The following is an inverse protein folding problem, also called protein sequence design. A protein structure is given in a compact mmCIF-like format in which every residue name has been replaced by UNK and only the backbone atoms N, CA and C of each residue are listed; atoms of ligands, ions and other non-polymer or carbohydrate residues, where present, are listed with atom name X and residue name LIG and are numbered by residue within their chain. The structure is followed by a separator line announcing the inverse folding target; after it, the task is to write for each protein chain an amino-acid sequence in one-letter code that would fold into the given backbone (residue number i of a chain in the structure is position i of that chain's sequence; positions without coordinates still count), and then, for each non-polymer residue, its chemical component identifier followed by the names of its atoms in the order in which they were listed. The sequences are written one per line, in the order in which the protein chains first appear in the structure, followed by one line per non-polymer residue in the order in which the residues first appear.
data_IF_968529090886
#
_entry.id   IF_968529090886
#
_cell.length_a   1.000
_cell.length_b   1.000
_cell.length_c   1.000
_cell.angle_alpha   90.00
_cell.angle_beta   90.00
_cell.angle_gamma   90.00
#
_symmetry.space_group_name_H-M   'P 1'
#
loop_
_entity.id
_entity.type
_entity.pdbx_description
1 polymer ?
#
# COMPACT_ATOMS: atom_id res chain seq x y z
N UNK A 1 -36.41 -8.80 -9.61
CA UNK A 1 -35.75 -7.64 -9.29
C UNK A 1 -34.81 -8.39 -10.18
N UNK A 2 -34.37 -7.49 -11.19
CA UNK A 2 -32.77 -7.57 -12.54
C UNK A 2 -31.55 -7.50 -11.25
N UNK A 3 -31.02 -8.40 -11.55
CA UNK A 3 -29.77 -8.74 -11.30
C UNK A 3 -28.87 -7.65 -11.51
N UNK A 4 -28.67 -6.74 -12.64
CA UNK A 4 -28.23 -5.44 -12.59
C UNK A 4 -28.79 -4.16 -11.29
N UNK A 5 -29.79 -4.41 -11.16
CA UNK A 5 -30.14 -3.47 -10.10
C UNK A 5 -29.69 -3.77 -8.82
N UNK A 6 -29.17 -5.21 -8.34
CA UNK A 6 -29.13 -5.82 -7.32
C UNK A 6 -27.22 -5.30 -6.95
N UNK A 7 -26.65 -5.48 -7.83
CA UNK A 7 -25.24 -6.02 -8.37
C UNK A 7 -24.77 -3.97 -7.81
N UNK A 8 -25.64 -3.21 -8.90
CA UNK A 8 -25.79 -1.76 -8.73
C UNK A 8 -25.41 -1.16 -7.70
N UNK A 9 -26.98 -1.42 -6.32
CA UNK A 9 -27.26 -1.50 -5.19
C UNK A 9 -25.96 -1.39 -4.14
N UNK A 10 -25.26 -2.98 -4.91
CA UNK A 10 -24.22 -3.48 -3.84
C UNK A 10 -23.04 -2.64 -3.56
N UNK A 11 -22.61 -2.66 -5.47
CA UNK A 11 -21.27 -1.91 -5.49
C UNK A 11 -21.33 -0.17 -5.51
N UNK A 12 -22.80 0.49 -5.57
CA UNK A 12 -22.80 1.63 -4.39
C UNK A 12 -22.87 2.19 -3.15
N UNK A 13 -22.57 0.84 -2.39
CA UNK A 13 -22.06 0.63 -0.90
C UNK A 13 -21.11 1.48 -0.74
N UNK A 14 -20.63 2.98 0.12
CA UNK A 14 -19.54 3.05 0.13
C UNK A 14 -18.40 2.57 0.55
N UNK A 15 -18.31 1.95 1.28
CA UNK A 15 -17.58 1.09 1.78
C UNK A 15 -16.70 0.05 0.88
N UNK A 16 -17.47 -0.28 -0.35
CA UNK A 16 -16.96 -1.07 -1.30
C UNK A 16 -16.57 -0.39 -2.57
N UNK A 17 -16.92 0.77 -2.69
CA UNK A 17 -16.04 1.98 -3.45
C UNK A 17 -15.06 2.35 -3.09
N UNK A 18 -15.18 2.83 -1.52
CA UNK A 18 -13.68 3.31 -1.11
C UNK A 18 -12.14 2.03 -1.04
N UNK A 19 -12.98 1.00 -1.03
CA UNK A 19 -12.05 -0.32 -0.93
C UNK A 19 -11.46 -0.51 -1.97
N UNK A 20 -12.15 -0.37 -3.15
CA UNK A 20 -11.89 -0.46 -4.24
C UNK A 20 -11.07 0.54 -4.95
N UNK A 21 -11.09 1.96 -4.60
CA UNK A 21 -10.27 3.01 -5.07
C UNK A 21 -9.23 2.81 -3.95
N UNK A 22 -9.03 2.45 -2.80
CA UNK A 22 -7.87 2.28 -2.09
C UNK A 22 -7.11 1.33 -2.94
N UNK A 23 -7.87 -0.27 -3.19
CA UNK A 23 -6.71 -1.04 -3.56
C UNK A 23 -5.92 -0.66 -5.25
N UNK A 24 -6.89 -0.20 -5.42
CA UNK A 24 -6.28 0.44 -7.41
C UNK A 24 -5.30 1.48 -7.15
N UNK A 25 -5.39 2.28 -5.94
CA UNK A 25 -4.47 3.55 -5.79
C UNK A 25 -3.02 3.03 -5.26
N UNK A 26 -3.40 1.84 -4.05
CA UNK A 26 -2.49 1.18 -3.59
C UNK A 26 -1.26 0.56 -4.63
N UNK A 27 -2.03 -0.44 -5.43
CA UNK A 27 -1.57 -1.07 -6.57
C UNK A 27 -0.55 -0.43 -7.53
N UNK A 28 -1.00 0.90 -8.45
CA UNK A 28 -1.07 1.91 -8.80
C UNK A 28 0.47 2.40 -8.17
N UNK A 29 0.54 2.81 -7.18
CA UNK A 29 1.03 3.90 -6.40
C UNK A 29 2.91 2.49 -5.95
N UNK A 30 2.16 1.10 -5.71
CA UNK A 30 3.36 -0.02 -5.74
C UNK A 30 4.15 0.54 -7.03
N UNK A 31 3.84 0.17 -8.37
CA UNK A 31 4.54 0.32 -9.32
C UNK A 31 5.19 1.38 -9.81
N UNK A 32 4.14 2.93 -9.16
CA UNK A 32 5.73 3.53 -9.07
C UNK A 32 6.83 3.82 -8.26
N UNK A 33 6.74 2.98 -7.26
CA UNK A 33 7.83 2.90 -6.42
C UNK A 33 8.82 1.86 -6.84
N UNK A 34 8.47 1.09 -7.34
CA UNK A 34 9.37 -0.28 -7.86
C UNK A 34 9.73 0.29 -9.30
N UNK A 35 9.07 1.08 -9.85
CA UNK A 35 10.14 1.61 -11.23
C UNK A 35 10.90 2.74 -10.54
N UNK A 36 10.79 3.56 -9.37
CA UNK A 36 12.07 4.16 -9.02
C UNK A 36 12.92 3.28 -8.84
N UNK A 37 13.14 2.31 -7.49
CA UNK A 37 13.48 1.35 -7.17
C UNK A 37 14.76 0.73 -8.22
N UNK A 38 14.24 -0.17 -9.05
CA UNK A 38 14.40 -0.47 -9.99
C UNK A 38 15.18 0.23 -11.62
N UNK A 39 14.54 1.05 -11.54
CA UNK A 39 15.25 2.05 -12.68
C UNK A 39 15.99 3.15 -12.57
N UNK A 40 16.18 3.96 -11.13
CA UNK A 40 16.76 4.80 -11.00
C UNK A 40 17.79 4.29 -9.69
N UNK A 41 17.11 3.92 -8.64
CA UNK A 41 18.04 3.64 -7.78
C UNK A 41 19.04 2.58 -7.60
N UNK A 42 18.92 1.44 -8.52
CA UNK A 42 19.05 0.38 -8.50
C UNK A 42 20.30 0.60 -9.71
N UNK A 43 20.45 0.99 -10.76
CA UNK A 43 21.39 1.74 -11.53
C UNK A 43 22.66 2.51 -11.10
N UNK A 44 22.13 3.56 -10.14
CA UNK A 44 22.88 4.24 -9.50
C UNK A 44 23.82 3.53 -8.56
N UNK A 45 23.64 2.58 -7.68
CA UNK A 45 23.76 1.80 -6.81
C UNK A 45 25.02 0.51 -7.52
N UNK A 46 24.39 0.16 -8.39
CA UNK A 46 25.30 -0.76 -9.17
C UNK A 46 26.44 -0.03 -9.84
N UNK A 47 26.38 0.91 -10.88
CA UNK A 47 27.38 2.37 -10.78
C UNK A 47 28.54 2.11 -9.80
N UNK A 48 28.08 2.40 -8.81
CA UNK A 48 29.06 2.95 -6.86
C UNK A 48 29.78 0.92 -6.46
N UNK A 49 28.87 0.76 -6.88
CA UNK A 49 29.55 -1.29 -6.39
C UNK A 49 29.94 -1.74 -7.49
N UNK A 50 30.04 -1.51 -8.84
CA UNK A 50 30.83 -2.03 -9.79
C UNK A 50 29.90 -3.19 -10.05
N UNK A 51 29.11 -3.14 -11.11
CA UNK A 51 28.04 -4.35 -11.79
C UNK A 51 28.00 -5.35 -10.66
N UNK A 52 28.02 -5.85 -9.82
CA UNK A 52 27.97 -6.94 -8.56
C UNK A 52 26.30 -7.34 -9.23
N UNK A 53 25.59 -8.21 -10.35
CA UNK A 53 25.44 -9.17 -10.17
C UNK A 53 25.15 -10.53 -9.28
N UNK A 54 24.21 -9.08 -8.44
CA UNK A 54 24.18 -10.75 -7.29
C UNK A 54 23.04 -11.95 -7.12
N UNK A 55 22.43 -11.37 -8.43
CA UNK A 55 21.55 -12.55 -8.80
C UNK A 55 21.13 -13.25 -9.74
N UNK A 56 22.87 -12.69 -10.38
CA UNK A 56 23.82 -14.23 -11.16
C UNK A 56 24.21 -15.41 -9.99
N UNK A 57 24.44 -15.05 -8.97
CA UNK A 57 24.61 -16.47 -7.90
C UNK A 57 23.54 -17.82 -7.53
N UNK A 58 24.34 -18.62 -7.75
CA UNK A 58 23.35 -19.82 -8.01
C UNK A 58 24.23 -20.97 -7.97
N UNK A 59 24.06 -22.18 -7.01
CA UNK A 59 24.31 -23.54 -6.41
C UNK A 59 23.77 -24.05 -7.61
N UNK A 60 24.44 -24.86 -8.67
CA UNK A 60 23.61 -25.83 -9.23
C UNK A 60 24.16 -27.44 -7.96
N UNK A 61 23.13 -27.71 -7.86
CA UNK A 61 22.55 -28.78 -6.70
C UNK A 61 22.35 -30.27 -7.75
N UNK A 62 22.18 -30.06 -9.05
CA UNK A 62 22.46 -30.99 -10.01
C UNK A 62 22.50 -31.10 -11.38
N UNK A 63 23.67 -31.41 -12.38
CA UNK A 63 23.73 -31.01 -13.15
C UNK A 63 22.57 -31.91 -14.10
N UNK A 64 23.08 -31.12 -15.62
CA UNK A 64 21.87 -31.33 -16.63
C UNK A 64 22.78 -32.28 -16.92
N UNK A 65 21.70 -33.30 -17.06
CA UNK A 65 21.51 -35.13 -17.72
C UNK A 65 20.50 -35.01 -18.46
N UNK A 66 21.03 -35.14 -20.23
CA UNK A 66 19.94 -35.11 -21.25
C UNK A 66 18.92 -33.87 -21.37
N UNK A 67 17.77 -34.21 -21.64
CA UNK A 67 16.55 -33.26 -21.68
C UNK A 67 16.30 -33.11 -20.24
N UNK A 68 17.01 -32.89 -18.75
CA UNK A 68 16.83 -33.15 -17.60
C UNK A 68 17.39 -31.46 -17.55
N UNK A 69 16.91 -30.06 -17.20
CA UNK A 69 17.36 -28.93 -16.99
C UNK A 69 18.12 -29.29 -15.72
N UNK A 70 19.24 -28.37 -15.40
CA UNK A 70 20.28 -28.30 -14.09
C UNK A 70 19.05 -28.05 -13.19
N UNK A 71 19.33 -28.61 -11.66
CA UNK A 71 18.38 -28.35 -10.93
C UNK A 71 19.88 -27.32 -9.97
N UNK A 72 19.06 -26.08 -9.98
CA UNK A 72 20.03 -24.86 -9.76
C UNK A 72 19.35 -23.62 -8.63
N UNK A 73 19.65 -23.92 -7.39
CA UNK A 73 19.22 -22.97 -6.30
C UNK A 73 20.14 -21.59 -6.26
N UNK A 74 19.01 -20.77 -7.27
CA UNK A 74 19.15 -18.93 -7.42
C UNK A 74 19.04 -18.68 -6.19
N UNK A 75 19.95 -18.60 -5.39
CA UNK A 75 20.11 -17.91 -4.11
C UNK A 75 20.43 -16.62 -4.32
N UNK A 76 21.06 -15.75 -5.06
CA UNK A 76 21.56 -14.76 -5.46
C UNK A 76 19.83 -14.04 -5.88
N UNK A 77 18.89 -14.55 -6.58
CA UNK A 77 17.86 -13.80 -6.96
C UNK A 77 16.94 -13.90 -5.36
N UNK A 78 16.65 -14.79 -4.78
CA UNK A 78 16.36 -14.47 -3.51
C UNK A 78 17.11 -13.19 -2.89
N UNK A 79 18.70 -12.87 -2.34
CA UNK A 79 19.26 -12.03 -1.66
C UNK A 79 18.60 -10.63 -2.58
N UNK A 80 18.38 -10.98 -3.87
CA UNK A 80 18.01 -9.77 -4.77
C UNK A 80 17.02 -8.74 -4.43
N UNK A 81 15.97 -9.62 -4.25
CA UNK A 81 14.20 -9.15 -4.05
C UNK A 81 14.29 -9.14 -2.47
N UNK A 82 15.40 -9.08 -1.81
CA UNK A 82 15.22 -8.65 -0.50
C UNK A 82 15.73 -7.06 0.10
N UNK A 83 17.09 -6.80 -1.10
CA UNK A 83 17.16 -5.47 -1.54
C UNK A 83 16.34 -4.95 -1.98
N UNK A 84 15.67 -5.56 -3.11
CA UNK A 84 14.68 -4.97 -3.63
C UNK A 84 13.98 -4.27 -2.58
N UNK A 85 13.29 -5.06 -1.88
CA UNK A 85 12.07 -5.02 -0.68
C UNK A 85 12.47 -3.74 0.28
N UNK A 86 13.67 -4.06 1.01
CA UNK A 86 14.48 -2.82 1.50
C UNK A 86 14.08 -1.35 1.03
N UNK A 87 14.66 -1.52 -0.16
CA UNK A 87 15.13 -0.08 -1.28
C UNK A 87 13.46 0.21 -1.23
N UNK A 88 12.55 -0.57 -1.67
CA UNK A 88 11.06 0.01 -1.64
C UNK A 88 10.62 0.73 -0.55
N UNK A 89 10.75 0.06 0.49
CA UNK A 89 10.64 0.20 1.58
C UNK A 89 10.80 1.24 2.01
N UNK A 90 12.22 1.48 2.11
CA UNK A 90 12.86 3.14 2.41
C UNK A 90 12.61 4.16 1.12
N UNK A 91 12.29 3.49 0.12
CA UNK A 91 11.45 4.44 -0.93
C UNK A 91 10.10 5.45 -0.14
N UNK A 92 9.48 4.18 -0.09
CA UNK A 92 8.00 4.40 0.44
C UNK A 92 8.41 5.41 1.84
N UNK A 93 8.71 5.31 2.57
CA UNK A 93 9.05 5.72 3.98
C UNK A 93 9.55 7.41 3.55
N UNK A 94 10.65 7.56 2.72
CA UNK A 94 11.43 8.58 2.10
C UNK A 94 10.46 9.71 1.67
N UNK A 95 9.60 8.87 0.94
CA UNK A 95 7.95 9.77 0.15
C UNK A 95 7.25 10.11 1.22
N UNK A 96 6.63 9.60 2.10
CA UNK A 96 6.29 9.88 3.13
C UNK A 96 6.45 11.05 4.43
N UNK A 97 7.70 10.58 4.39
CA UNK A 97 8.57 11.94 5.08
C UNK A 97 8.65 13.03 4.28
N UNK A 98 8.53 13.04 3.29
CA UNK A 98 8.62 14.11 2.25
C UNK A 98 7.37 15.43 2.42
N UNK A 99 6.46 14.13 2.23
CA UNK A 99 5.19 14.97 2.24
C UNK A 99 4.81 15.15 3.96
N UNK A 100 5.14 14.34 4.36
CA UNK A 100 4.99 15.06 6.32
C UNK A 100 5.70 16.48 5.92
N UNK A 101 7.20 16.63 5.37
CA UNK A 101 7.65 18.01 5.68
C UNK A 101 7.19 18.86 5.04
N UNK A 102 6.61 18.17 3.46
CA UNK A 102 6.10 19.26 2.65
C UNK A 102 4.55 19.61 2.79
N UNK A 103 3.82 18.78 3.65
CA UNK A 103 3.26 19.51 4.27
C UNK A 103 3.41 20.64 5.92
N UNK A 104 3.20 21.75 5.30
CA UNK A 104 3.66 22.69 6.13
C UNK A 104 2.91 22.67 7.61
N UNK A 105 2.92 22.92 8.75
CA UNK A 105 1.67 23.17 9.74
C UNK A 105 0.92 24.07 9.39
N UNK A 106 0.06 23.97 7.92
CA UNK A 106 -1.30 24.64 8.19
C UNK A 106 -1.74 23.47 9.63
N UNK A 107 -1.93 24.00 10.14
CA UNK A 107 -3.22 23.67 11.38
C UNK A 107 -3.71 22.17 10.91
N UNK A 108 -3.53 21.09 11.02
CA UNK A 108 -4.74 20.47 10.51
C UNK A 108 -5.65 20.82 11.62
N UNK A 109 -6.65 21.58 10.28
CA UNK A 109 -8.10 21.97 11.17
C UNK A 109 -8.55 21.15 11.43
N UNK A 110 -8.61 20.92 12.86
CA UNK A 110 -8.91 19.51 13.68
C UNK A 110 -9.58 18.93 13.11
N UNK A 111 -9.73 17.75 12.17
CA UNK A 111 -10.51 17.19 11.61
C UNK A 111 -12.17 17.25 12.00
N UNK A 112 -13.10 18.00 11.52
CA UNK A 112 -13.80 18.68 12.06
C UNK A 112 -14.47 17.00 13.30
N UNK A 113 -14.94 16.91 14.53
CA UNK A 113 -15.28 15.93 14.83
C UNK A 113 -16.38 15.12 14.12
N UNK A 114 -15.88 13.84 13.81
CA UNK A 114 -16.81 13.35 12.99
C UNK A 114 -17.97 13.69 13.51
N UNK A 115 -18.83 14.38 12.41
CA UNK A 115 -20.40 14.49 12.82
C UNK A 115 -21.05 13.66 13.66
N UNK A 116 -21.63 14.14 14.53
CA UNK A 116 -21.94 13.03 15.50
C UNK A 116 -23.01 12.46 15.37
N UNK A 117 -22.71 10.83 15.46
CA UNK A 117 -23.85 9.66 14.63
C UNK A 117 -25.13 10.59 15.02
N UNK A 118 -25.65 9.84 14.04
CA UNK A 118 -27.57 10.21 14.11
C UNK A 118 -28.05 9.73 15.65
N UNK A 119 -27.23 8.85 16.00
CA UNK A 119 -27.46 8.32 17.60
C UNK A 119 -27.23 8.64 18.44
N UNK A 120 -25.66 9.48 18.56
CA UNK A 120 -25.33 10.88 19.49
C UNK A 120 -26.18 11.71 19.21
N UNK A 121 -26.61 12.71 18.73
CA UNK A 121 -27.87 13.30 17.96
C UNK A 121 -28.92 13.02 18.72
N UNK A 122 -29.67 11.76 18.51
CA UNK A 122 -30.97 11.20 19.22
C UNK A 122 -31.05 10.85 20.64
N UNK A 123 -29.39 10.41 21.09
CA UNK A 123 -29.19 11.05 22.94
C UNK A 123 -29.58 11.85 23.35
N UNK A 124 -28.60 13.16 22.71
CA UNK A 124 -28.91 14.30 23.41
C UNK A 124 -30.43 14.84 22.58
N UNK A 125 -30.81 14.86 21.95
CA UNK A 125 -32.53 15.15 21.99
C UNK A 125 -33.54 14.49 23.61
N UNK A 126 -33.06 12.66 23.41
CA UNK A 126 -33.72 11.85 24.44
C UNK A 126 -33.02 12.68 25.99
N UNK A 127 -31.84 12.92 25.96
CA UNK A 127 -31.46 13.57 27.24
C UNK A 127 -32.82 14.96 27.46
N UNK A 128 -32.54 15.68 26.87
CA UNK A 128 -33.65 17.15 26.74
C UNK A 128 -34.69 16.92 26.80
N UNK A 129 -35.39 15.86 26.29
CA UNK A 129 -36.64 15.54 26.71
C UNK A 129 -37.19 14.81 28.20
N UNK A 130 -36.16 14.05 28.19
CA UNK A 130 -35.56 13.23 29.67
C UNK A 130 -36.24 14.57 31.27
N UNK A 131 -34.95 15.47 30.90
CA UNK A 131 -34.64 16.74 31.73
C UNK A 131 -36.33 17.75 31.40
N UNK A 132 -37.03 17.33 30.68
CA UNK A 132 -37.88 18.50 30.67
C UNK A 132 -39.17 17.89 31.07
N UNK A 133 -39.46 15.95 31.04
CA UNK A 133 -40.62 15.13 31.70
C UNK A 133 -40.31 14.94 33.19
N UNK A 134 -38.84 15.47 33.69
CA UNK A 134 -38.79 15.64 34.96
C UNK A 134 -38.43 16.75 35.78
N UNK A 135 -39.14 17.93 35.37
CA UNK A 135 -39.76 18.90 35.92
C UNK A 135 -41.05 18.35 35.99
#
# INVERSE_FOLDING_TARGET
MSMMKDFKDFAMKGNVLDLAVAVIIGGAFGKIVSSLVNDIVMPLISMLLGNTNISALAVTLKEAQGDIPALQLRYGLFIQNIIDFILIAFSIFMMIKIIQKAKKPVEAAPAAPPAPSQEAVLLGEIKTLLENQSK
#
